data_IF_997102774461
#
_entry.id   IF_997102774461
#
_cell.length_a   1.000
_cell.length_b   1.000
_cell.length_c   1.000
_cell.angle_alpha   90.00
_cell.angle_beta   90.00
_cell.angle_gamma   90.00
#
_symmetry.space_group_name_H-M   'P 1'
#
loop_
_entity.id
_entity.type
_entity.pdbx_description
1 polymer ?
#
# COMPACT_ATOMS: atom_id res chain seq x y z
N UNK A 1 9.37 18.53 -8.42
CA UNK A 1 9.47 17.66 -6.71
C UNK A 1 8.27 18.00 -6.08
N UNK A 2 8.30 19.31 -5.95
CA UNK A 2 7.49 19.90 -4.94
C UNK A 2 5.70 19.64 -4.96
N UNK A 3 5.33 19.44 -5.69
CA UNK A 3 3.83 18.95 -6.19
C UNK A 3 3.50 17.35 -5.85
N UNK A 4 4.88 16.77 -5.90
CA UNK A 4 4.49 15.43 -5.55
C UNK A 4 4.49 14.92 -3.78
N UNK A 5 5.54 16.22 -3.17
CA UNK A 5 5.50 16.51 -1.50
C UNK A 5 4.17 16.94 -1.33
N UNK A 6 3.64 17.60 -2.33
CA UNK A 6 2.12 18.63 -1.37
C UNK A 6 0.83 17.10 -2.07
N UNK A 7 1.26 16.57 -2.93
CA UNK A 7 0.23 15.25 -2.97
C UNK A 7 0.53 14.58 -1.60
N UNK A 8 1.36 13.79 -1.33
CA UNK A 8 1.63 13.16 0.08
C UNK A 8 1.48 13.58 1.23
N UNK A 9 1.28 15.09 1.76
CA UNK A 9 0.77 15.59 2.26
C UNK A 9 -0.69 16.11 2.77
N UNK A 10 -1.59 15.87 0.85
CA UNK A 10 -3.19 15.74 1.44
C UNK A 10 -3.15 14.60 1.42
N UNK A 11 -2.73 13.57 1.07
CA UNK A 11 -3.42 11.92 1.47
C UNK A 11 -3.10 11.78 2.89
N UNK A 12 -2.65 12.41 3.92
CA UNK A 12 -2.09 12.22 5.27
C UNK A 12 -3.12 13.24 5.88
N UNK A 13 -3.87 13.93 5.46
CA UNK A 13 -4.90 14.67 6.21
C UNK A 13 -5.66 14.07 7.26
N UNK A 14 -5.62 13.72 8.37
CA UNK A 14 -6.46 13.02 8.78
C UNK A 14 -8.00 13.70 9.41
N UNK A 15 -8.80 12.57 8.85
CA UNK A 15 -10.46 13.29 8.45
C UNK A 15 -10.77 14.10 9.66
N UNK A 16 -11.37 14.91 9.76
CA UNK A 16 -11.65 15.47 11.32
C UNK A 16 -13.16 15.03 11.86
N UNK A 17 -13.70 14.31 10.97
CA UNK A 17 -14.92 13.59 11.84
C UNK A 17 -14.65 12.29 12.60
N UNK A 18 -13.16 12.13 12.72
CA UNK A 18 -12.83 10.59 13.18
C UNK A 18 -13.19 10.99 15.01
N UNK A 19 -13.28 12.17 15.12
CA UNK A 19 -13.24 12.38 16.92
C UNK A 19 -14.33 12.23 17.50
N UNK A 20 -15.69 12.23 16.47
CA UNK A 20 -16.76 11.85 17.20
C UNK A 20 -17.44 10.73 17.85
N UNK A 21 -16.86 9.55 17.36
CA UNK A 21 -17.37 8.12 17.30
C UNK A 21 -16.82 7.35 18.50
N UNK A 22 -15.33 7.75 19.09
CA UNK A 22 -14.79 7.19 19.59
C UNK A 22 -15.77 6.82 21.43
N UNK A 23 -16.67 7.65 22.01
CA UNK A 23 -16.80 7.40 23.25
C UNK A 23 -17.40 6.49 23.83
N UNK A 24 -18.10 5.57 22.69
CA UNK A 24 -19.07 5.09 23.06
C UNK A 24 -19.49 2.92 22.90
N UNK A 25 -18.47 3.07 22.35
CA UNK A 25 -17.63 1.63 21.92
C UNK A 25 -16.90 0.71 23.22
N UNK A 26 -16.28 1.67 23.58
CA UNK A 26 -14.75 1.45 24.12
C UNK A 26 -14.21 0.81 25.09
N UNK A 27 -15.30 -0.26 25.51
CA UNK A 27 -15.30 -1.41 26.38
C UNK A 27 -15.03 -3.17 26.60
N UNK A 28 -15.37 -3.12 25.04
CA UNK A 28 -15.31 -4.98 24.82
C UNK A 28 -14.19 -4.99 24.00
N UNK A 29 -12.99 -5.73 24.10
CA UNK A 29 -11.63 -5.84 23.45
C UNK A 29 -12.45 -6.48 21.92
N UNK A 30 -12.56 -5.63 20.91
CA UNK A 30 -12.84 -6.10 19.35
C UNK A 30 -11.67 -6.97 19.38
N UNK A 31 -11.98 -8.48 19.44
CA UNK A 31 -10.94 -9.32 18.53
C UNK A 31 -11.16 -8.84 16.87
N UNK A 32 -10.54 -8.55 16.45
CA UNK A 32 -9.83 -8.18 15.20
C UNK A 32 -9.61 -9.48 14.79
N UNK A 33 -10.22 -10.03 14.19
CA UNK A 33 -10.13 -11.24 13.21
C UNK A 33 -9.63 -11.08 11.75
N UNK A 34 -7.76 -10.97 11.61
CA UNK A 34 -8.04 -10.66 10.62
C UNK A 34 -7.85 -11.68 9.61
N UNK A 35 -8.73 -11.42 8.48
CA UNK A 35 -9.42 -12.63 7.62
C UNK A 35 -8.79 -12.24 6.30
N UNK A 36 -8.28 -13.61 5.84
CA UNK A 36 -7.89 -14.01 4.39
C UNK A 36 -8.42 -13.24 3.23
N UNK A 37 -9.91 -13.40 3.42
CA UNK A 37 -10.38 -12.82 2.40
C UNK A 37 -11.34 -11.53 3.24
N UNK A 38 -10.97 -10.09 2.81
CA UNK A 38 -11.92 -8.96 2.82
C UNK A 38 -11.16 -7.80 1.79
N UNK A 39 -11.73 -6.86 2.34
CA UNK A 39 -12.05 -5.48 1.21
C UNK A 39 -10.62 -4.95 1.96
N UNK A 40 -9.77 -5.20 2.45
CA UNK A 40 -8.71 -4.60 3.02
C UNK A 40 -7.55 -5.37 2.41
N UNK A 41 -7.57 -6.79 2.14
CA UNK A 41 -6.77 -7.78 1.62
C UNK A 41 -6.85 -7.21 -0.04
N UNK A 42 -8.14 -6.94 -0.92
CA UNK A 42 -8.41 -6.45 -1.90
C UNK A 42 -8.14 -5.40 -2.46
N UNK A 43 -7.29 -4.12 -1.11
CA UNK A 43 -6.71 -3.19 -1.65
C UNK A 43 -5.56 -3.68 -1.51
N UNK A 44 -4.81 -4.01 -0.37
CA UNK A 44 -3.60 -4.71 -0.94
C UNK A 44 -3.15 -5.10 -1.95
N UNK A 45 -3.64 -6.24 -2.26
CA UNK A 45 -3.24 -6.95 -3.95
C UNK A 45 -3.23 -5.74 -4.80
N UNK A 46 -4.49 -5.02 -5.32
CA UNK A 46 -5.01 -4.11 -6.11
C UNK A 46 -4.17 -2.79 -6.25
N UNK A 47 -3.75 -2.09 -4.98
CA UNK A 47 -2.77 -1.24 -5.01
C UNK A 47 -1.48 -1.62 -5.47
N UNK A 48 -0.76 -2.55 -5.28
CA UNK A 48 0.36 -3.10 -5.27
C UNK A 48 0.46 -3.51 -7.03
N UNK A 49 -0.51 -4.06 -7.06
CA UNK A 49 -0.78 -4.62 -8.42
C UNK A 49 -0.42 -3.50 -9.73
N UNK A 50 -1.66 -2.33 -9.73
CA UNK A 50 -1.18 -1.08 -9.88
C UNK A 50 0.00 -0.20 -9.68
N UNK A 51 0.22 -0.15 -8.53
CA UNK A 51 1.41 0.43 -8.62
C UNK A 51 3.07 -0.13 -8.87
N UNK A 52 3.30 -1.26 -9.35
CA UNK A 52 3.81 -1.95 -10.13
C UNK A 52 3.81 -1.44 -11.62
N UNK A 53 3.11 -1.78 -11.91
CA UNK A 53 2.47 -1.28 -13.58
C UNK A 53 2.67 0.06 -13.99
N UNK A 54 1.81 1.11 -12.67
CA UNK A 54 1.92 2.66 -13.27
C UNK A 54 3.62 3.15 -13.10
N UNK A 55 4.06 2.29 -11.97
CA UNK A 55 5.90 2.73 -11.78
C UNK A 55 6.21 2.66 -13.00
N UNK A 56 6.23 1.28 -13.38
CA UNK A 56 7.23 0.65 -14.48
C UNK A 56 6.92 1.33 -16.10
N UNK A 57 5.55 1.58 -16.29
CA UNK A 57 5.16 2.50 -17.60
C UNK A 57 5.64 3.80 -17.72
N UNK A 58 5.25 4.33 -16.50
CA UNK A 58 5.82 5.81 -15.88
C UNK A 58 7.58 5.92 -16.85
N UNK A 59 8.35 4.56 -15.90
CA UNK A 59 9.83 4.85 -16.26
C UNK A 59 10.13 4.31 -17.55
N UNK A 60 9.54 3.60 -17.91
CA UNK A 60 9.71 2.83 -19.97
C UNK A 60 8.87 4.16 -20.49
N UNK A 61 7.89 4.35 -20.33
CA UNK A 61 7.17 5.23 -21.32
C UNK A 61 7.08 7.09 -21.50
N UNK A 62 7.57 7.24 -20.24
CA UNK A 62 7.56 9.06 -20.27
C UNK A 62 9.11 9.25 -19.70
N UNK A 63 9.70 8.18 -19.31
CA UNK A 63 10.96 8.87 -18.56
C UNK A 63 12.29 7.89 -19.37
N UNK A 64 11.58 7.51 -20.50
CA UNK A 64 12.61 6.54 -21.15
C UNK A 64 13.70 5.66 -20.52
N UNK A 65 13.18 5.36 -19.28
CA UNK A 65 14.57 4.80 -18.22
C UNK A 65 14.32 3.16 -19.33
N UNK A 66 15.41 2.34 -19.18
CA UNK A 66 16.30 1.17 -19.46
C UNK A 66 15.11 -0.12 -18.75
N UNK A 67 14.50 -1.28 -19.50
CA UNK A 67 13.99 -2.27 -18.82
C UNK A 67 14.80 -2.43 -17.40
N UNK A 68 16.06 -2.93 -17.53
CA UNK A 68 16.74 -3.33 -16.42
C UNK A 68 17.28 -2.45 -15.16
N UNK A 69 16.76 -0.98 -15.33
CA UNK A 69 16.30 -0.04 -14.14
C UNK A 69 14.60 -0.08 -14.17
N UNK A 70 14.20 -0.18 -14.91
CA UNK A 70 12.70 0.47 -14.40
C UNK A 70 11.96 -0.93 -13.40
N UNK A 71 12.34 -2.25 -14.17
CA UNK A 71 11.71 -3.72 -13.96
C UNK A 71 12.35 -3.33 -12.29
N UNK A 72 13.36 -3.42 -11.60
CA UNK A 72 14.08 -3.59 -10.28
C UNK A 72 13.23 -2.68 -9.56
N UNK A 73 13.88 -1.10 -9.95
CA UNK A 73 12.97 -0.41 -9.38
C UNK A 73 11.39 -0.16 -8.71
N UNK A 74 10.91 -0.64 -9.58
CA UNK A 74 9.33 -0.88 -9.42
C UNK A 74 8.48 -2.32 -8.88
N UNK A 75 8.80 -3.06 -8.85
CA UNK A 75 9.03 -4.12 -7.79
C UNK A 75 9.19 -3.72 -6.72
N UNK A 76 10.98 -3.13 -6.12
CA UNK A 76 11.54 -2.97 -4.85
C UNK A 76 10.94 -1.76 -4.07
N UNK A 77 10.44 -0.73 -5.04
CA UNK A 77 9.86 0.37 -4.42
C UNK A 77 8.36 -0.48 -4.26
N UNK A 78 7.54 -0.66 -4.65
CA UNK A 78 6.44 -1.37 -4.40
C UNK A 78 6.13 -1.95 -3.21
N UNK A 79 7.30 -3.09 -2.81
CA UNK A 79 7.67 -3.91 -1.94
C UNK A 79 7.89 -3.42 -0.41
N UNK A 80 8.73 -2.08 -1.07
CA UNK A 80 9.23 -1.56 0.28
C UNK A 80 7.78 -0.56 0.89
N UNK A 81 6.93 -0.26 -0.20
CA UNK A 81 5.92 0.49 0.21
C UNK A 81 4.92 0.28 1.00
N UNK A 82 4.54 -1.24 0.72
CA UNK A 82 3.83 -2.57 1.71
C UNK A 82 4.96 -2.62 2.79
N UNK A 83 5.75 -3.12 2.77
CA UNK A 83 6.50 -2.98 4.29
C UNK A 83 6.77 -2.20 4.88
N UNK A 84 6.73 -0.96 4.12
CA UNK A 84 6.50 0.07 5.08
C UNK A 84 5.24 0.59 5.87
N UNK A 85 4.17 0.24 4.87
CA UNK A 85 3.01 0.48 5.39
C UNK A 85 2.95 -0.49 6.92
N UNK A 86 2.65 -1.62 6.82
CA UNK A 86 2.69 -2.30 7.67
C UNK A 86 3.76 -1.85 8.98
N UNK A 87 4.90 -1.82 9.11
CA UNK A 87 5.85 -0.92 9.72
C UNK A 87 4.87 0.16 10.14
N UNK A 88 4.70 0.95 9.87
CA UNK A 88 4.03 1.89 10.21
C UNK A 88 2.74 1.60 10.88
N UNK A 89 2.15 1.02 10.81
CA UNK A 89 0.85 0.83 11.18
C UNK A 89 0.85 0.01 13.03
N UNK A 90 2.02 -0.89 12.67
CA UNK A 90 2.56 -1.05 13.93
C UNK A 90 3.16 -0.32 15.04
N UNK A 91 3.92 0.86 14.60
CA UNK A 91 4.34 1.77 15.08
C UNK A 91 4.14 2.82 15.34
N UNK A 92 3.63 3.40 14.78
CA UNK A 92 2.79 4.77 14.91
C UNK A 92 1.22 4.72 14.50
N UNK A 93 -0.13 4.01 14.55
CA UNK A 93 -0.94 3.59 14.97
C UNK A 93 -1.42 2.85 15.59
N UNK A 94 -0.22 2.00 16.43
CA UNK A 94 -0.30 0.92 17.28
C UNK A 94 -1.32 -0.03 16.96
N UNK A 95 -1.74 -0.25 15.64
CA UNK A 95 -2.34 -1.37 15.41
C UNK A 95 -1.66 -2.54 14.85
N UNK A 96 -2.21 -3.38 14.13
CA UNK A 96 -1.60 -4.92 14.55
C UNK A 96 -1.04 -5.25 13.03
N UNK A 97 0.53 -5.46 13.11
CA UNK A 97 0.88 -5.66 12.17
C UNK A 97 0.66 -6.98 11.47
N UNK A 98 -0.07 -7.45 10.05
CA UNK A 98 -0.77 -8.30 9.30
C UNK A 98 0.12 -8.95 8.72
N UNK A 99 0.85 -10.07 9.39
CA UNK A 99 1.36 -10.86 7.89
C UNK A 99 0.83 -11.21 6.33
N UNK A 100 -0.79 -11.06 6.44
CA UNK A 100 -1.74 -11.91 5.69
C UNK A 100 -1.41 -10.20 4.36
N UNK A 101 -1.61 -9.62 5.15
CA UNK A 101 -1.52 -8.18 4.18
C UNK A 101 -0.11 -8.23 3.16
N UNK A 102 0.77 -9.02 4.07
CA UNK A 102 1.99 -8.51 3.30
C UNK A 102 2.03 -10.08 1.75
N UNK A 103 1.45 -11.00 2.48
CA UNK A 103 1.07 -11.61 1.01
C UNK A 103 0.24 -11.22 0.37
N UNK A 104 -1.09 -10.42 0.75
CA UNK A 104 -1.55 -9.73 -0.70
C UNK A 104 -0.76 -8.72 -1.38
N UNK A 105 0.12 -7.65 -1.09
CA UNK A 105 1.29 -6.83 -1.60
C UNK A 105 2.06 -7.67 -2.62
N UNK A 106 2.53 -8.61 -2.04
CA UNK A 106 3.22 -10.14 -2.52
C UNK A 106 2.33 -10.12 -3.48
N UNK A 107 1.49 -10.76 -3.57
CA UNK A 107 0.60 -11.22 -4.80
C UNK A 107 -0.50 -10.68 -5.93
N UNK A 108 0.02 -9.26 -5.50
CA UNK A 108 -0.41 -7.94 -6.34
C UNK A 108 0.43 -7.18 -6.86
N UNK A 109 2.04 -7.53 -6.61
CA UNK A 109 3.23 -7.40 -6.98
C UNK A 109 3.47 -8.19 -8.21
N UNK A 110 3.40 -9.81 -8.18
CA UNK A 110 3.27 -11.06 -9.04
C UNK A 110 2.26 -10.19 -10.09
N UNK A 111 0.96 -10.37 -9.43
CA UNK A 111 -0.28 -9.99 -10.99
C UNK A 111 0.25 -8.63 -11.11
N UNK A 112 0.37 -7.50 -10.99
CA UNK A 112 1.38 -6.32 -11.47
C UNK A 112 2.42 -6.94 -12.63
N UNK A 113 3.39 -7.20 -12.41
CA UNK A 113 4.03 -7.69 -13.22
C UNK A 113 3.81 -8.70 -14.06
N UNK A 114 3.32 -10.04 -14.07
CA UNK A 114 2.25 -10.55 -15.52
C UNK A 114 1.49 -9.53 -16.24
N UNK A 115 0.51 -8.90 -15.41
CA UNK A 115 -0.68 -8.03 -16.44
C UNK A 115 -0.37 -7.05 -17.25
N UNK A 116 0.79 -6.34 -16.49
CA UNK A 116 1.87 -4.90 -17.06
C UNK A 116 3.01 -5.33 -17.86
N UNK A 117 3.91 -6.08 -17.69
CA UNK A 117 5.11 -6.03 -17.98
C UNK A 117 5.43 -7.65 -19.11
N UNK A 118 5.15 -8.52 -18.62
CA UNK A 118 5.35 -10.06 -19.05
C UNK A 118 4.67 -9.54 -20.05
#
# INVERSE_FOLDING_TARGET
MEKIILLLIFLNIPDPKFNHQIKKDSLEPKIYKDRWFSEDKFFHFSVSSLLVGSSYHLLRCRLEKDKKFALPFSLTTTFLIGVGKEIYDKKIKREFFSYKDLIYDLLGIFCGYFLFIY
#
